data_IF_056975834938
#
_entry.id   IF_056975834938
#
_cell.length_a   1.000
_cell.length_b   1.000
_cell.length_c   1.000
_cell.angle_alpha   90.00
_cell.angle_beta   90.00
_cell.angle_gamma   90.00
#
_symmetry.space_group_name_H-M   'P 1'
#
loop_
_entity.id
_entity.type
_entity.pdbx_description
1 polymer ?
#
# COMPACT_ATOMS: atom_id res chain seq x y z
N UNK A 1 -2.20 2.29 7.17
CA UNK A 1 -2.72 2.83 8.63
C UNK A 1 -0.87 2.25 9.36
N UNK A 2 -0.61 0.99 9.88
CA UNK A 2 -0.12 0.93 10.98
C UNK A 2 1.27 1.28 10.61
N UNK A 3 1.75 0.70 9.00
CA UNK A 3 2.87 0.86 8.56
C UNK A 3 3.39 2.48 8.86
N UNK A 4 2.39 3.28 7.83
CA UNK A 4 2.25 4.80 8.13
C UNK A 4 2.66 5.22 9.44
N UNK A 5 2.17 4.54 10.19
CA UNK A 5 2.64 4.94 11.80
C UNK A 5 3.92 4.81 12.29
N UNK A 6 4.25 3.61 11.54
CA UNK A 6 5.74 3.28 11.77
C UNK A 6 6.49 4.40 11.27
N UNK A 7 6.45 4.21 10.43
CA UNK A 7 7.65 5.51 9.38
C UNK A 7 7.46 6.60 10.04
N UNK A 8 6.96 6.93 10.68
CA UNK A 8 6.31 8.12 11.24
C UNK A 8 7.39 8.29 12.67
N UNK A 9 7.21 6.85 13.21
CA UNK A 9 7.17 7.06 15.21
C UNK A 9 8.91 6.56 15.11
N UNK A 10 9.60 5.44 13.98
CA UNK A 10 10.75 5.26 13.73
C UNK A 10 11.42 6.12 13.14
N UNK A 11 12.66 6.51 14.40
CA UNK A 11 13.31 8.22 13.56
C UNK A 11 14.90 7.59 13.58
N UNK A 12 14.79 6.30 14.46
CA UNK A 12 16.61 6.02 14.73
C UNK A 12 16.61 3.91 14.60
N UNK A 13 17.45 3.97 14.05
CA UNK A 13 17.97 2.51 13.85
C UNK A 13 17.49 1.57 14.77
N UNK A 14 17.78 2.25 16.33
CA UNK A 14 17.74 1.45 17.51
C UNK A 14 15.99 1.21 17.76
N UNK A 15 15.15 2.64 17.60
CA UNK A 15 13.69 2.45 17.43
C UNK A 15 13.24 0.92 16.46
N UNK A 16 14.11 0.90 15.26
CA UNK A 16 13.52 -0.19 14.81
C UNK A 16 14.15 -1.91 15.35
N UNK A 17 15.73 -1.66 15.89
CA UNK A 17 15.79 -2.89 16.76
C UNK A 17 14.59 -3.26 17.89
N UNK A 18 14.16 -2.05 18.73
CA UNK A 18 13.18 -2.43 19.56
C UNK A 18 11.95 -2.97 19.34
N UNK A 19 11.45 -2.66 18.28
CA UNK A 19 10.15 -3.27 17.39
C UNK A 19 10.60 -4.78 17.28
N UNK A 20 11.76 -5.04 17.08
CA UNK A 20 11.86 -6.81 16.77
C UNK A 20 11.22 -7.45 18.12
N UNK A 21 11.55 -7.01 19.22
CA UNK A 21 11.55 -7.56 20.11
C UNK A 21 10.26 -7.88 20.68
N UNK A 22 9.39 -6.71 20.50
CA UNK A 22 8.19 -6.36 21.10
C UNK A 22 7.40 -7.53 20.29
N UNK A 23 6.22 -8.32 21.28
CA UNK A 23 4.92 -8.42 20.82
C UNK A 23 3.72 -7.52 20.57
N UNK A 24 2.39 -8.02 19.68
CA UNK A 24 1.69 -7.01 19.06
C UNK A 24 1.68 -5.86 20.44
N UNK A 25 1.11 -6.86 21.30
CA UNK A 25 0.85 -5.91 23.19
C UNK A 25 1.38 -4.42 23.11
N UNK A 26 2.97 -5.28 23.45
CA UNK A 26 4.06 -4.22 23.73
C UNK A 26 4.28 -3.37 22.31
N UNK A 27 3.91 -3.40 21.24
CA UNK A 27 3.95 -2.82 20.20
C UNK A 27 3.27 -1.46 19.90
N UNK A 28 1.77 -1.77 20.19
CA UNK A 28 0.41 -1.09 20.12
C UNK A 28 1.30 0.27 21.40
N UNK A 29 1.36 -0.28 22.66
CA UNK A 29 1.72 0.65 23.42
C UNK A 29 2.66 1.24 22.98
N UNK A 30 3.93 1.11 22.73
CA UNK A 30 5.19 1.36 22.24
C UNK A 30 4.76 2.65 21.13
N UNK A 31 4.04 2.58 20.09
CA UNK A 31 3.36 2.52 19.02
C UNK A 31 2.33 4.23 19.74
N UNK A 32 1.52 4.28 20.48
CA UNK A 32 0.88 5.16 21.39
C UNK A 32 1.97 6.19 22.01
N UNK A 33 2.85 5.82 22.76
CA UNK A 33 4.17 6.30 23.37
C UNK A 33 4.99 7.41 22.30
N UNK A 34 5.22 7.01 20.95
CA UNK A 34 5.58 7.50 19.95
C UNK A 34 4.87 8.13 19.19
N UNK A 35 3.63 8.76 20.03
CA UNK A 35 2.27 10.03 19.23
C UNK A 35 1.32 9.57 18.22
N UNK A 36 1.49 8.31 18.04
CA UNK A 36 0.63 7.69 16.89
C UNK A 36 -0.62 6.96 17.47
N UNK A 37 -1.33 7.87 18.68
CA UNK A 37 -2.59 6.95 19.71
C UNK A 37 -3.57 7.21 18.32
N UNK A 38 -3.69 7.90 17.40
CA UNK A 38 -4.88 7.63 16.73
C UNK A 38 -5.09 6.82 16.04
N UNK A 39 -3.82 6.12 15.46
CA UNK A 39 -3.03 5.06 14.64
C UNK A 39 -3.64 3.64 15.51
N UNK A 40 -3.07 3.65 16.64
CA UNK A 40 -3.42 2.92 17.93
C UNK A 40 -5.42 2.63 18.19
N UNK A 41 -5.88 3.61 17.85
CA UNK A 41 -7.22 3.50 18.70
C UNK A 41 -7.87 3.49 17.37
N UNK A 42 -7.93 3.88 16.37
CA UNK A 42 -8.19 3.68 15.14
C UNK A 42 -8.38 1.92 14.42
N UNK A 43 -7.43 1.31 15.08
CA UNK A 43 -7.11 -0.46 15.18
C UNK A 43 -8.14 -0.30 15.88
N UNK A 44 -8.43 -0.26 17.39
CA UNK A 44 -8.82 -0.86 18.57
C UNK A 44 -10.09 -1.14 18.37
N UNK A 45 -10.46 -0.05 17.84
CA UNK A 45 -12.00 0.79 17.60
C UNK A 45 -12.90 0.48 16.48
N UNK A 46 -11.63 -0.01 15.09
CA UNK A 46 -12.02 -0.37 14.00
C UNK A 46 -12.54 0.69 13.00
N UNK A 47 -11.63 2.47 13.21
CA UNK A 47 -12.15 3.21 12.54
C UNK A 47 -11.00 3.23 11.59
N UNK A 48 -10.96 1.97 10.31
CA UNK A 48 -9.96 2.39 9.11
C UNK A 48 -10.01 3.33 8.51
N UNK A 49 -9.31 3.66 7.86
CA UNK A 49 -8.98 4.51 6.66
C UNK A 49 -10.03 4.08 5.75
N UNK A 50 -10.62 5.21 4.91
CA UNK A 50 -11.46 5.07 3.50
C UNK A 50 -10.86 5.16 2.11
N UNK A 51 -10.84 4.44 1.06
CA UNK A 51 -10.77 5.03 -0.47
C UNK A 51 -11.82 6.38 -0.32
N UNK A 52 -11.03 7.71 -0.58
CA UNK A 52 -11.16 8.96 -1.21
C UNK A 52 -11.18 8.95 -2.88
N UNK A 53 -9.81 8.42 -3.14
CA UNK A 53 -9.61 8.48 -4.60
C UNK A 53 -8.30 6.92 -5.11
N UNK A 54 -8.81 6.82 -6.10
CA UNK A 54 -7.53 5.81 -6.97
C UNK A 54 -7.59 5.61 -7.91
N UNK A 55 -6.53 5.27 -8.76
CA UNK A 55 -6.60 4.80 -10.30
C UNK A 55 -5.88 3.07 -10.07
N UNK A 56 -6.88 2.48 -10.98
CA UNK A 56 -6.24 0.94 -11.13
C UNK A 56 -5.28 0.97 -12.00
N UNK A 57 -4.08 -0.51 -11.98
CA UNK A 57 -2.93 -0.51 -12.74
C UNK A 57 -2.97 -0.49 -14.15
N UNK A 58 -4.56 -0.79 -14.67
CA UNK A 58 -5.19 -0.72 -15.89
C UNK A 58 -5.62 0.72 -16.53
N UNK A 59 -5.46 1.58 -15.32
CA UNK A 59 -6.13 2.60 -16.32
C UNK A 59 -5.39 3.79 -16.37
N UNK A 60 -4.33 3.11 -16.04
CA UNK A 60 -2.86 3.76 -16.32
C UNK A 60 -2.19 3.33 -17.42
N UNK A 61 -1.73 4.48 -18.41
CA UNK A 61 -0.09 4.06 -19.21
C UNK A 61 1.39 4.09 -18.42
N UNK A 62 1.77 3.94 -19.06
CA UNK A 62 3.56 3.30 -18.75
C UNK A 62 4.17 5.06 -18.11
N UNK A 63 3.91 5.86 -19.00
CA UNK A 63 4.41 7.06 -18.24
C UNK A 63 3.67 7.84 -17.33
N UNK A 64 2.40 7.66 -16.63
CA UNK A 64 1.54 7.79 -15.71
C UNK A 64 2.43 7.52 -14.53
N UNK A 65 2.57 5.66 -15.11
CA UNK A 65 3.79 4.91 -13.76
C UNK A 65 4.95 5.24 -13.47
N UNK A 66 5.44 5.60 -14.59
CA UNK A 66 6.60 6.42 -14.13
C UNK A 66 6.76 7.69 -13.51
N UNK A 67 5.94 8.18 -14.03
CA UNK A 67 5.80 9.66 -12.64
C UNK A 67 5.38 9.64 -11.25
N UNK A 68 4.28 8.24 -11.22
CA UNK A 68 4.02 7.63 -10.43
C UNK A 68 5.40 6.94 -9.33
N UNK A 69 6.33 6.43 -9.87
CA UNK A 69 7.59 5.72 -9.33
C UNK A 69 8.66 6.64 -8.98
N UNK A 70 8.44 7.65 -9.77
CA UNK A 70 9.20 8.75 -9.48
C UNK A 70 8.95 9.98 -7.91
N UNK A 71 7.27 9.50 -7.70
CA UNK A 71 7.25 10.50 -6.52
C UNK A 71 8.02 9.70 -5.83
N UNK A 72 7.75 8.24 -5.48
CA UNK A 72 8.39 7.10 -4.67
C UNK A 72 9.56 8.02 -4.25
N UNK A 73 10.77 8.04 -4.86
CA UNK A 73 11.75 8.07 -5.35
C UNK A 73 12.43 9.46 -4.28
N UNK A 74 11.40 10.40 -4.81
CA UNK A 74 11.97 11.32 -4.17
C UNK A 74 11.55 11.56 -2.88
N UNK A 75 11.08 11.32 -2.23
CA UNK A 75 10.57 11.29 -1.09
C UNK A 75 9.65 12.01 -0.84
N UNK A 76 9.03 12.70 -1.68
CA UNK A 76 8.18 13.46 -1.94
C UNK A 76 6.24 13.10 -1.16
N UNK A 77 6.03 11.95 -1.05
CA UNK A 77 5.05 11.28 -0.48
C UNK A 77 4.35 11.64 0.65
N UNK A 78 5.37 11.69 1.73
CA UNK A 78 4.98 12.59 2.79
C UNK A 78 4.54 14.07 2.96
N UNK A 79 5.40 14.87 2.41
CA UNK A 79 4.85 16.15 1.73
C UNK A 79 3.16 16.05 0.91
N UNK A 80 3.45 15.07 -0.12
CA UNK A 80 1.96 15.48 -0.61
C UNK A 80 0.65 14.79 0.18
N UNK A 81 0.80 13.70 1.54
CA UNK A 81 0.18 13.06 2.16
C UNK A 81 -0.21 14.40 3.62
N UNK A 82 0.71 14.88 3.68
CA UNK A 82 0.83 16.30 4.51
C UNK A 82 -0.34 17.46 3.52
N UNK A 83 0.30 17.95 2.84
CA UNK A 83 -0.37 18.93 1.49
C UNK A 83 -2.10 18.64 1.74
N UNK A 84 -2.41 17.28 0.86
CA UNK A 84 -3.92 16.53 1.11
C UNK A 84 -4.45 16.63 2.24
N UNK A 85 -3.78 16.65 3.27
CA UNK A 85 -4.76 16.32 4.50
C UNK A 85 -4.91 17.83 4.99
N UNK A 86 -4.18 19.01 5.10
CA UNK A 86 -4.01 20.12 5.61
C UNK A 86 -5.22 20.88 4.28
N UNK A 87 -4.55 20.62 3.00
CA UNK A 87 -5.75 20.86 2.08
C UNK A 87 -7.10 20.68 2.35
N UNK A 88 -7.61 19.32 2.69
CA UNK A 88 -8.50 18.62 3.31
C UNK A 88 -9.56 19.54 4.33
N UNK A 89 -8.62 20.09 5.24
CA UNK A 89 -9.28 20.80 7.02
C UNK A 89 -8.47 19.38 7.70
N UNK A 90 -7.78 18.42 7.48
CA UNK A 90 -7.53 17.77 7.99
C UNK A 90 -5.97 17.41 8.48
N UNK A 91 -5.54 16.92 9.47
CA UNK A 91 -4.49 16.73 10.39
C UNK A 91 -3.50 16.08 9.84
N UNK A 92 -2.07 16.06 9.73
CA UNK A 92 -1.32 15.55 9.58
C UNK A 92 -0.95 13.89 9.87
N UNK A 93 -0.83 12.86 8.71
CA UNK A 93 -1.46 11.56 9.36
C UNK A 93 -2.96 11.33 8.41
N UNK A 94 -3.72 12.09 9.21
CA UNK A 94 -4.80 11.73 8.34
C UNK A 94 -5.62 11.47 7.12
N UNK A 95 -4.75 11.31 5.99
CA UNK A 95 -4.32 10.97 4.97
C UNK A 95 -3.46 10.03 4.25
N UNK A 96 -3.48 8.87 3.38
CA UNK A 96 -2.35 8.19 3.25
C UNK A 96 -2.67 7.89 1.87
N UNK A 97 -1.62 8.10 0.93
CA UNK A 97 -1.01 8.18 -0.44
C UNK A 97 -0.30 6.71 -0.20
N UNK A 98 -1.08 5.46 -1.28
CA UNK A 98 -0.36 4.22 -1.28
C UNK A 98 0.14 4.07 -2.75
N UNK A 99 1.10 3.73 -3.36
CA UNK A 99 1.82 3.67 -4.67
C UNK A 99 2.71 2.52 -4.19
N UNK A 100 2.14 1.19 -4.89
CA UNK A 100 2.96 -0.10 -4.36
C UNK A 100 3.92 -0.27 -5.57
N UNK A 101 4.87 -0.41 -4.74
CA UNK A 101 6.14 -0.72 -5.54
C UNK A 101 6.61 -2.14 -5.99
N UNK A 102 7.57 -1.77 -7.18
CA UNK A 102 7.09 -3.26 -7.83
C UNK A 102 8.59 -3.82 -6.78
N UNK A 103 9.00 -3.72 -5.81
CA UNK A 103 9.97 -4.20 -4.99
C UNK A 103 9.21 -5.22 -3.79
N UNK A 104 7.91 -5.08 -4.09
CA UNK A 104 6.64 -6.30 -3.61
C UNK A 104 6.62 -7.62 -4.64
N UNK A 105 7.28 -7.55 -5.47
CA UNK A 105 7.61 -8.60 -6.90
C UNK A 105 8.68 -9.28 -6.54
N UNK A 106 9.91 -8.53 -5.70
CA UNK A 106 11.43 -8.80 -6.18
C UNK A 106 11.25 -9.56 -4.50
N UNK A 107 10.46 -9.13 -3.26
CA UNK A 107 10.57 -10.14 -2.43
C UNK A 107 9.51 -11.24 -2.40
N UNK A 108 8.88 -11.44 -3.40
CA UNK A 108 8.19 -12.56 -3.51
C UNK A 108 7.56 -12.63 -4.64
N UNK A 109 8.82 -13.49 -5.58
CA UNK A 109 8.36 -14.26 -6.80
C UNK A 109 7.69 -15.17 -6.81
N UNK A 110 7.02 -15.84 -5.72
CA UNK A 110 5.73 -16.78 -5.89
C UNK A 110 4.59 -16.60 -6.02
N UNK A 111 4.63 -14.61 -6.15
CA UNK A 111 3.22 -15.16 -6.17
C UNK A 111 2.51 -14.62 -7.74
N UNK A 112 3.77 -14.71 -8.53
CA UNK A 112 3.44 -14.63 -10.44
C UNK A 112 3.63 -16.17 -10.61
N UNK A 113 3.97 -17.35 -9.60
CA UNK A 113 4.63 -18.36 -10.24
C UNK A 113 3.35 -19.81 -9.47
N UNK A 114 2.91 -20.09 -10.01
CA UNK A 114 1.69 -21.54 -9.26
C UNK A 114 2.98 -22.66 -8.87
N UNK A 115 4.12 -22.52 -9.52
CA UNK A 115 5.14 -23.57 -9.19
C UNK A 115 4.50 -25.07 -9.45
N UNK A 116 3.51 -25.03 -9.76
CA UNK A 116 2.83 -26.93 -9.52
C UNK A 116 3.26 -27.46 -11.60
N UNK A 117 3.39 -28.53 -11.16
CA UNK A 117 3.93 -28.95 -12.76
C UNK A 117 3.24 -30.07 -13.12
N UNK A 118 2.43 -30.13 -13.76
CA UNK A 118 1.77 -31.53 -14.28
C UNK A 118 2.23 -32.06 -15.54
N UNK A 119 2.23 -33.87 -14.59
CA UNK A 119 2.60 -34.54 -16.52
C UNK A 119 1.49 -35.37 -17.27
N UNK A 120 1.43 -34.94 -18.39
CA UNK A 120 0.91 -34.92 -19.34
C UNK A 120 0.84 -36.66 -19.49
N UNK A 121 -0.53 -36.81 -20.25
CA UNK A 121 -0.66 -38.57 -20.93
C UNK A 121 0.59 -39.16 -21.85
N UNK A 122 1.16 -38.19 -21.92
CA UNK A 122 2.38 -38.71 -23.02
C UNK A 122 3.23 -38.68 -21.78
N UNK A 123 3.85 -38.37 -20.78
CA UNK A 123 4.59 -38.21 -20.10
C UNK A 123 5.45 -37.26 -20.15
N UNK A 124 4.96 -36.11 -20.43
CA UNK A 124 6.31 -34.53 -20.62
C UNK A 124 5.52 -33.77 -19.49
N UNK A 125 6.36 -33.30 -19.19
CA UNK A 125 6.29 -32.44 -17.46
C UNK A 125 5.73 -30.84 -18.21
N UNK A 126 4.69 -30.47 -17.59
CA UNK A 126 4.63 -28.73 -17.95
C UNK A 126 3.72 -27.93 -16.99
N UNK A 127 3.78 -26.68 -16.43
CA UNK A 127 3.19 -26.24 -15.78
C UNK A 127 1.70 -26.11 -16.07
N UNK A 128 1.10 -25.89 -14.50
CA UNK A 128 -0.54 -26.42 -14.63
C UNK A 128 -1.09 -24.95 -15.63
N UNK A 129 -0.36 -23.45 -15.65
CA UNK A 129 -0.79 -22.70 -16.34
C UNK A 129 -1.14 -23.18 -17.85
N UNK A 130 -0.10 -23.99 -18.19
CA UNK A 130 -0.65 -24.42 -19.34
C UNK A 130 -1.32 -25.38 -19.85
N UNK A 131 -2.24 -25.74 -18.63
CA UNK A 131 -3.56 -26.85 -18.80
C UNK A 131 -4.11 -26.46 -18.26
N UNK A 132 -4.79 -24.69 -17.32
CA UNK A 132 -5.91 -24.43 -17.25
C UNK A 132 -5.88 -23.41 -16.89
N UNK A 133 -6.81 -22.20 -17.75
CA UNK A 133 -6.91 -21.06 -17.87
C UNK A 133 -6.80 -19.98 -16.74
N UNK A 134 -7.59 -20.65 -15.77
CA UNK A 134 -8.20 -19.58 -14.75
C UNK A 134 -6.60 -20.15 -14.19
N UNK A 135 -5.39 -20.79 -13.83
CA UNK A 135 -4.13 -21.19 -13.56
C UNK A 135 -3.24 -20.12 -14.13
N UNK A 136 -3.38 -19.85 -15.13
CA UNK A 136 -2.98 -18.62 -16.24
C UNK A 136 -3.34 -17.04 -15.85
N UNK A 137 -4.54 -16.82 -15.55
CA UNK A 137 -5.24 -16.02 -14.98
C UNK A 137 -4.59 -15.64 -14.01
N UNK A 138 -5.08 -16.53 -12.98
CA UNK A 138 -4.29 -15.60 -11.71
C UNK A 138 -3.24 -15.34 -11.50
N UNK A 139 -2.19 -16.13 -12.38
CA UNK A 139 -1.01 -15.97 -12.09
C UNK A 139 -0.78 -14.57 -13.21
N UNK A 140 -1.23 -14.14 -13.79
CA UNK A 140 -0.85 -12.85 -14.47
C UNK A 140 -1.80 -11.47 -13.84
N UNK A 141 -2.55 -11.70 -12.63
CA UNK A 141 -3.10 -10.69 -12.05
C UNK A 141 -2.03 -9.99 -11.14
N UNK A 142 -1.79 -8.52 -11.29
CA UNK A 142 -0.91 -7.91 -10.45
C UNK A 142 -1.34 -7.88 -8.93
N UNK A 143 -0.25 -8.22 -7.99
CA UNK A 143 -0.78 -8.21 -6.68
C UNK A 143 -1.55 -6.99 -6.35
N UNK A 144 -0.82 -5.60 -6.62
CA UNK A 144 -2.01 -4.63 -5.94
C UNK A 144 -2.74 -4.56 -7.27
N UNK A 145 -4.03 -4.00 -7.09
CA UNK A 145 -4.82 -3.40 -8.62
C UNK A 145 -4.91 -2.07 -8.98
N UNK A 146 -4.69 -1.54 -7.78
CA UNK A 146 -3.78 -0.19 -8.47
C UNK A 146 -2.75 0.33 -8.59
N UNK A 147 -2.58 1.54 -9.15
CA UNK A 147 -1.24 2.18 -9.35
C UNK A 147 -1.26 3.38 -8.47
N UNK A 148 -2.42 4.16 -8.02
CA UNK A 148 -1.87 4.80 -6.85
C UNK A 148 -3.76 4.60 -6.01
N UNK A 149 -3.66 5.31 -4.62
CA UNK A 149 -4.87 4.69 -3.80
C UNK A 149 -4.71 5.96 -2.64
N UNK A 150 -5.19 7.10 -2.77
CA UNK A 150 -5.30 7.87 -1.74
C UNK A 150 -6.37 7.21 -0.61
N UNK A 151 -6.22 7.32 0.77
CA UNK A 151 -7.15 6.81 2.00
C UNK A 151 -7.16 7.83 2.91
N UNK A 152 -8.23 7.74 3.50
CA UNK A 152 -8.36 9.03 4.37
C UNK A 152 -8.94 8.30 5.61
N UNK A 153 -9.24 9.51 6.52
CA UNK A 153 -10.22 9.26 7.85
C UNK A 153 -11.56 9.42 7.23
N UNK A 154 -12.64 8.75 7.54
CA UNK A 154 -14.65 8.65 6.86
C UNK A 154 -14.98 9.62 6.67
N UNK A 155 -14.25 10.91 7.97
CA UNK A 155 -15.07 12.04 8.23
C UNK A 155 -14.09 13.29 6.65
N UNK A 156 -13.31 12.88 6.24
CA UNK A 156 -12.71 13.74 4.85
C UNK A 156 -12.37 13.33 3.75
N UNK A 157 -13.59 12.24 3.69
CA UNK A 157 -13.54 11.46 2.51
C UNK A 157 -13.70 12.28 1.03
N UNK A 158 -15.17 13.34 1.21
CA UNK A 158 -15.46 13.99 0.26
C UNK A 158 -14.53 15.19 0.31
N UNK A 159 -13.74 16.11 0.78
CA UNK A 159 -13.01 16.73 0.84
C UNK A 159 -11.67 16.37 0.30
N UNK A 160 -11.16 14.66 0.85
CA UNK A 160 -9.84 14.80 -0.20
C UNK A 160 -10.25 13.77 -1.21
N UNK A 161 -11.46 13.28 -1.39
CA UNK A 161 -11.70 13.27 -2.99
C UNK A 161 -11.82 14.07 -3.98
N UNK A 162 -11.81 15.43 -3.48
CA UNK A 162 -12.33 16.65 -4.34
C UNK A 162 -10.79 16.90 -4.38
N UNK A 163 -10.19 17.19 -3.66
CA UNK A 163 -8.59 17.58 -3.69
C UNK A 163 -7.42 16.68 -4.39
N UNK A 164 -7.53 15.60 -4.00
CA UNK A 164 -6.54 14.13 -5.01
C UNK A 164 -7.68 14.54 -6.52
N UNK A 165 -8.25 14.41 -7.04
CA UNK A 165 -8.57 14.62 -8.26
C UNK A 165 -8.08 15.72 -9.26
N UNK A 166 -7.57 16.87 -8.37
CA UNK A 166 -7.58 18.00 -8.87
C UNK A 166 -5.81 18.18 -8.80
N UNK A 167 -5.48 16.99 -7.84
CA UNK A 167 -4.05 17.07 -7.71
C UNK A 167 -3.14 15.99 -8.58
N UNK A 168 -3.73 14.90 -8.53
CA UNK A 168 -3.79 13.84 -9.82
C UNK A 168 -4.17 13.41 -11.24
N UNK A 169 -5.25 14.40 -11.20
CA UNK A 169 -5.67 14.20 -12.95
C UNK A 169 -4.76 14.84 -13.46
N UNK A 170 -4.54 13.59 -14.45
CA UNK A 170 -3.60 14.16 -15.66
C UNK A 170 -3.99 14.12 -17.13
#
# INVERSE_FOLDING_TARGET
MMVRGVERAVKTPDDAREILRMTDGEFMVWLRGKGEEDVVNGLLHRRLYKMAWGLTSEDVGEDTQKIFKKMLKDNKLMEMEKELALRSGGQVGDVIVDIPEKSLLLSEPRIRRTDINVVDKKGRVKPLSKHSPIADAIGRRMVSPWAILVLCKPELRTKVQSKAKTMFEV
#
